data_IF_797735981693
#
_entry.id   IF_797735981693
#
_cell.length_a   1.000
_cell.length_b   1.000
_cell.length_c   1.000
_cell.angle_alpha   90.00
_cell.angle_beta   90.00
_cell.angle_gamma   90.00
#
_symmetry.space_group_name_H-M   'P 1'
#
loop_
_entity.id
_entity.type
_entity.pdbx_description
1 polymer ?
#
# COMPACT_ATOMS: atom_id res chain seq x y z
N UNK A 1 15.86 -15.89 -27.69
CA UNK A 1 16.06 -14.87 -26.71
C UNK A 1 14.79 -13.67 -27.35
N UNK A 2 13.83 -13.24 -27.21
CA UNK A 2 13.11 -11.87 -27.73
C UNK A 2 13.74 -10.86 -28.02
N UNK A 3 14.18 -10.45 -29.41
CA UNK A 3 14.35 -9.14 -29.45
C UNK A 3 13.74 -8.48 -29.28
N UNK A 4 14.26 -7.11 -27.97
CA UNK A 4 13.58 -5.95 -27.47
C UNK A 4 13.15 -5.75 -28.52
N UNK A 5 12.28 -4.64 -28.68
CA UNK A 5 11.80 -3.61 -29.66
C UNK A 5 11.73 -2.42 -28.69
N UNK A 6 11.64 -1.22 -29.11
CA UNK A 6 11.67 -0.23 -28.69
C UNK A 6 11.34 1.19 -28.99
N UNK A 7 10.58 0.88 -30.50
CA UNK A 7 9.74 1.59 -31.43
C UNK A 7 8.85 0.84 -31.96
N UNK A 8 8.08 2.16 -31.99
CA UNK A 8 6.66 1.23 -33.14
C UNK A 8 6.40 2.37 -34.15
N UNK A 9 6.12 1.93 -35.40
CA UNK A 9 5.17 3.01 -36.31
C UNK A 9 3.53 2.48 -36.09
N UNK A 10 3.14 3.60 -35.46
CA UNK A 10 1.45 3.86 -35.60
C UNK A 10 0.57 3.80 -36.38
N UNK A 11 0.83 3.89 -37.92
CA UNK A 11 0.49 3.83 -39.23
C UNK A 11 0.22 2.42 -39.25
N UNK A 12 1.94 1.47 -39.26
CA UNK A 12 1.61 0.11 -40.39
C UNK A 12 1.90 -0.62 -38.92
N UNK A 13 2.31 -0.69 -37.59
CA UNK A 13 2.37 -1.53 -36.98
C UNK A 13 3.81 -1.92 -36.94
N UNK A 14 4.88 -1.62 -37.19
CA UNK A 14 5.63 -2.23 -37.71
C UNK A 14 6.40 -1.54 -36.58
N UNK A 15 7.21 -2.63 -35.25
CA UNK A 15 8.04 -2.65 -34.39
C UNK A 15 9.50 -3.03 -34.62
N UNK A 16 10.35 -1.94 -34.10
CA UNK A 16 11.68 -2.62 -34.30
C UNK A 16 12.58 -2.47 -32.98
N UNK A 17 13.47 -2.44 -33.30
CA UNK A 17 15.00 -1.99 -32.35
C UNK A 17 15.76 -1.01 -32.98
N UNK A 18 15.13 0.37 -32.02
CA UNK A 18 16.04 1.86 -32.76
C UNK A 18 17.58 1.69 -31.97
N UNK A 19 18.52 2.24 -32.36
CA UNK A 19 19.83 2.37 -31.77
C UNK A 19 19.90 3.26 -31.45
N UNK A 20 19.50 4.36 -32.16
CA UNK A 20 18.90 5.93 -32.16
C UNK A 20 18.22 5.93 -30.95
N UNK A 21 17.20 5.53 -30.70
CA UNK A 21 16.74 5.60 -29.32
C UNK A 21 16.77 4.97 -28.13
N UNK A 22 17.57 3.92 -28.77
CA UNK A 22 18.45 3.42 -27.24
C UNK A 22 19.63 4.22 -26.54
N UNK A 23 20.30 4.86 -27.80
CA UNK A 23 21.74 5.29 -27.11
C UNK A 23 21.19 6.75 -26.95
N UNK A 24 20.69 7.77 -27.80
CA UNK A 24 20.14 8.85 -27.57
C UNK A 24 19.24 9.39 -27.02
N UNK A 25 18.42 8.40 -26.52
CA UNK A 25 16.55 8.56 -26.18
C UNK A 25 16.00 9.45 -27.48
N UNK A 26 16.45 9.73 -28.75
CA UNK A 26 15.59 10.25 -29.69
C UNK A 26 14.87 9.45 -30.77
N UNK A 27 13.31 8.97 -30.61
CA UNK A 27 12.43 8.48 -31.34
C UNK A 27 12.57 9.19 -33.02
N UNK A 28 13.01 7.73 -33.76
CA UNK A 28 13.20 8.09 -34.99
C UNK A 28 12.20 8.51 -35.92
N UNK A 29 12.45 9.63 -36.94
CA UNK A 29 11.29 10.53 -37.27
C UNK A 29 10.18 9.87 -38.44
N UNK A 30 11.25 8.87 -38.94
CA UNK A 30 10.64 7.69 -39.86
C UNK A 30 10.39 6.13 -39.73
N UNK A 31 9.18 6.17 -40.20
CA UNK A 31 9.29 4.29 -40.18
C UNK A 31 10.05 3.89 -41.73
N UNK A 32 11.06 3.06 -41.00
CA UNK A 32 11.80 2.08 -42.03
C UNK A 32 11.15 1.37 -43.10
N UNK A 33 9.60 0.83 -43.00
CA UNK A 33 9.25 0.69 -44.07
C UNK A 33 8.17 1.03 -44.53
N UNK A 34 7.14 2.17 -43.83
CA UNK A 34 6.30 2.98 -44.62
C UNK A 34 6.58 4.58 -45.23
N UNK A 35 7.68 4.26 -44.47
CA UNK A 35 8.78 6.32 -44.56
C UNK A 35 7.45 7.31 -44.37
N UNK A 36 6.79 6.97 -43.35
CA UNK A 36 5.65 7.63 -42.40
C UNK A 36 6.35 8.41 -41.34
N UNK A 37 6.12 9.52 -40.76
CA UNK A 37 6.55 10.29 -39.74
C UNK A 37 5.42 10.01 -38.57
N UNK A 38 5.48 8.54 -38.15
CA UNK A 38 4.33 8.38 -37.14
C UNK A 38 4.94 7.06 -36.44
N UNK A 39 6.44 7.25 -35.97
CA UNK A 39 6.82 6.63 -35.17
C UNK A 39 6.89 7.05 -33.21
N UNK A 40 6.34 6.19 -32.84
CA UNK A 40 6.58 6.22 -31.12
C UNK A 40 7.18 4.86 -30.64
N UNK A 41 7.96 5.41 -29.01
CA UNK A 41 8.62 4.60 -27.84
C UNK A 41 7.12 3.70 -28.04
N UNK A 42 7.96 2.67 -27.48
CA UNK A 42 7.24 1.19 -26.75
C UNK A 42 7.84 1.30 -25.59
N UNK A 43 6.92 1.54 -24.40
CA UNK A 43 7.00 1.74 -23.06
C UNK A 43 7.48 0.50 -22.78
N UNK A 44 8.55 0.62 -22.01
CA UNK A 44 9.61 -0.88 -21.09
C UNK A 44 8.09 -1.34 -20.54
N UNK A 45 8.12 -2.56 -20.19
CA UNK A 45 6.95 -3.37 -19.82
C UNK A 45 7.69 -3.07 -18.13
N UNK A 46 6.72 -2.78 -16.90
CA UNK A 46 7.46 -2.33 -15.87
C UNK A 46 8.29 -3.56 -15.50
N UNK A 47 9.31 -2.78 -14.37
CA UNK A 47 10.10 -3.93 -13.81
C UNK A 47 9.52 -4.45 -13.00
N UNK A 48 9.74 -5.62 -12.10
CA UNK A 48 9.59 -6.05 -10.77
C UNK A 48 9.46 -4.73 -9.41
N UNK A 49 10.58 -3.91 -9.78
CA UNK A 49 10.70 -2.64 -8.91
C UNK A 49 9.54 -1.64 -8.44
N UNK A 50 9.03 -1.47 -10.21
CA UNK A 50 8.12 -0.49 -10.51
C UNK A 50 6.87 -0.90 -10.02
N UNK A 51 6.46 -2.10 -10.05
CA UNK A 51 5.04 -2.97 -9.69
C UNK A 51 5.41 -2.81 -8.05
N UNK A 52 6.36 -3.14 -7.48
CA UNK A 52 6.91 -2.88 -5.93
C UNK A 52 6.25 -1.25 -5.74
N UNK A 53 7.25 -0.63 -6.04
CA UNK A 53 6.98 0.66 -5.89
C UNK A 53 5.08 1.35 -5.60
N UNK A 54 4.80 1.05 -7.27
CA UNK A 54 2.97 1.35 -6.46
C UNK A 54 2.27 0.55 -5.67
N UNK A 55 2.21 -0.33 -5.23
CA UNK A 55 2.22 -0.97 -4.25
C UNK A 55 2.40 -0.42 -3.37
N UNK A 56 3.90 -0.09 -2.62
CA UNK A 56 4.28 0.63 -1.60
C UNK A 56 3.22 1.97 -1.72
N UNK A 57 2.62 2.22 -2.54
CA UNK A 57 2.17 4.35 -2.93
C UNK A 57 1.02 4.03 -2.46
N UNK A 58 0.20 2.86 -3.14
CA UNK A 58 -1.43 2.35 -2.88
C UNK A 58 -1.33 1.89 -1.52
N UNK A 59 -0.83 1.27 -0.55
CA UNK A 59 -0.70 0.73 1.17
C UNK A 59 -0.16 2.29 1.53
N UNK A 60 0.43 2.78 1.44
CA UNK A 60 0.69 4.15 2.19
C UNK A 60 -0.88 4.94 2.17
N UNK A 61 -1.64 5.24 1.00
CA UNK A 61 -2.61 5.87 0.83
C UNK A 61 -3.83 5.14 2.07
N UNK A 62 -3.73 4.19 1.77
CA UNK A 62 -4.58 3.15 2.88
C UNK A 62 -4.76 3.33 4.40
N UNK A 63 -3.32 3.19 4.44
CA UNK A 63 -3.24 2.94 6.23
C UNK A 63 -3.98 4.30 6.80
N UNK A 64 -3.68 5.84 6.45
CA UNK A 64 -4.29 6.56 7.37
C UNK A 64 -5.90 6.45 7.64
N UNK A 65 -6.87 6.07 6.41
CA UNK A 65 -8.01 5.20 6.45
C UNK A 65 -8.38 4.52 7.71
N UNK A 66 -7.29 3.50 7.51
CA UNK A 66 -7.67 2.49 8.53
C UNK A 66 -7.61 2.65 9.78
N UNK A 67 -6.32 3.30 10.23
CA UNK A 67 -6.11 3.90 11.56
C UNK A 67 -7.01 5.27 11.91
N UNK A 68 -7.95 6.05 11.16
CA UNK A 68 -8.80 6.66 11.72
C UNK A 68 -9.96 5.59 11.84
N UNK A 69 -10.33 4.46 11.56
CA UNK A 69 -11.77 3.80 11.44
C UNK A 69 -11.33 3.18 12.63
N UNK A 70 -9.98 2.78 13.30
CA UNK A 70 -9.94 1.84 13.89
C UNK A 70 -9.66 2.60 15.50
N UNK A 71 -9.71 3.86 15.78
CA UNK A 71 -9.60 4.91 16.55
C UNK A 71 -11.17 5.18 16.63
N UNK A 72 -11.73 5.49 16.03
CA UNK A 72 -13.40 5.25 16.18
C UNK A 72 -14.03 3.85 16.84
N UNK A 73 -14.21 2.77 16.00
CA UNK A 73 -14.43 2.38 17.14
C UNK A 73 -13.51 2.05 18.63
N UNK A 74 -12.56 1.88 18.41
CA UNK A 74 -12.34 1.79 19.85
C UNK A 74 -12.58 3.06 21.05
N UNK A 75 -12.70 4.07 20.59
CA UNK A 75 -13.64 5.37 21.21
C UNK A 75 -15.35 5.10 21.38
N UNK A 76 -16.11 4.81 20.83
CA UNK A 76 -16.84 3.56 20.62
C UNK A 76 -16.92 2.95 21.63
N UNK A 77 -16.45 1.53 21.28
CA UNK A 77 -16.44 0.25 22.47
C UNK A 77 -16.47 0.94 23.57
N UNK A 78 -15.20 2.04 24.06
CA UNK A 78 -14.83 2.23 25.51
C UNK A 78 -15.95 3.46 26.09
N UNK A 79 -16.54 3.50 25.28
CA UNK A 79 -17.73 4.86 25.27
C UNK A 79 -19.46 4.27 25.78
N UNK A 80 -19.29 2.95 25.01
CA UNK A 80 -20.62 1.45 25.04
C UNK A 80 -20.38 1.04 26.80
N UNK A 81 -19.34 0.54 27.28
CA UNK A 81 -18.75 -0.34 27.99
C UNK A 81 -18.02 0.51 29.23
N UNK A 82 -18.21 1.66 29.24
CA UNK A 82 -17.68 2.56 30.59
C UNK A 82 -18.32 2.02 31.66
N UNK A 83 -19.83 1.86 31.30
CA UNK A 83 -20.52 1.47 32.50
C UNK A 83 -19.62 -0.12 33.55
N UNK A 84 -19.30 -1.28 32.34
CA UNK A 84 -19.11 -2.51 32.65
C UNK A 84 -17.84 -2.11 33.10
N UNK A 85 -16.65 -1.34 32.42
CA UNK A 85 -15.41 -1.15 32.91
C UNK A 85 -15.45 -0.42 34.44
N UNK A 86 -15.82 0.38 34.79
CA UNK A 86 -16.50 0.58 36.05
C UNK A 86 -16.77 -0.03 37.01
N UNK A 87 -17.65 -1.50 36.68
CA UNK A 87 -18.10 -2.21 38.03
C UNK A 87 -16.89 -3.23 37.87
N UNK A 88 -16.66 -3.71 36.75
CA UNK A 88 -15.36 -4.64 37.18
C UNK A 88 -14.00 -3.81 37.96
N UNK A 89 -13.79 -2.73 37.93
CA UNK A 89 -13.21 -2.01 38.59
C UNK A 89 -13.26 -2.18 39.96
N UNK A 90 -14.53 -1.55 40.38
CA UNK A 90 -15.02 -1.53 41.84
C UNK A 90 -14.76 -2.91 42.32
N UNK A 91 -15.29 -3.91 41.67
CA UNK A 91 -15.11 -5.29 41.87
C UNK A 91 -13.87 -5.65 43.01
N UNK A 92 -13.05 -5.55 41.62
CA UNK A 92 -11.62 -5.91 41.93
C UNK A 92 -11.24 -5.11 43.09
N UNK A 93 -11.32 -3.86 43.63
CA UNK A 93 -11.21 -2.98 45.25
C UNK A 93 -11.57 -3.64 45.83
N UNK A 94 -13.18 -4.12 45.45
CA UNK A 94 -13.24 -4.82 46.60
C UNK A 94 -12.84 -6.10 47.19
N UNK A 95 -12.72 -6.63 46.38
CA UNK A 95 -12.05 -7.99 46.39
C UNK A 95 -10.79 -8.11 47.19
N UNK A 96 -10.22 -7.34 46.83
CA UNK A 96 -8.64 -7.11 46.94
C UNK A 96 -9.10 -6.50 48.82
N UNK A 97 -10.15 -5.75 48.80
CA UNK A 97 -10.15 -5.38 50.27
C UNK A 97 -10.35 -5.93 51.29
N UNK A 98 -11.68 -7.53 50.92
CA UNK A 98 -12.45 -8.41 51.72
C UNK A 98 -10.84 -9.13 52.25
N UNK A 99 -10.08 -9.44 50.76
CA UNK A 99 -8.91 -10.33 50.83
C UNK A 99 -8.17 -9.92 52.14
N UNK A 100 -7.75 -8.59 52.26
CA UNK A 100 -6.80 -7.88 52.89
C UNK A 100 -7.41 -8.02 54.74
N UNK A 101 -8.31 -7.92 54.28
CA UNK A 101 -9.29 -8.00 56.31
C UNK A 101 -9.27 -9.32 56.69
N UNK A 102 -9.55 -9.97 55.54
CA UNK A 102 -9.72 -11.66 55.94
C UNK A 102 -8.16 -12.13 56.74
N UNK A 103 -6.88 -11.65 55.51
CA UNK A 103 -5.70 -11.78 56.20
C UNK A 103 -5.35 -11.09 57.49
N UNK A 104 -5.62 -10.00 57.38
CA UNK A 104 -5.37 -9.50 58.95
C UNK A 104 -6.85 -9.91 60.31
N UNK A 105 -7.69 -10.44 59.95
CA UNK A 105 -8.66 -11.26 61.02
C UNK A 105 -8.00 -12.80 61.47
N UNK A 106 -7.50 -13.00 60.49
CA UNK A 106 -7.58 -14.75 60.36
C UNK A 106 -6.21 -15.35 60.52
N UNK A 107 -4.92 -14.26 59.92
CA UNK A 107 -3.77 -14.74 59.61
C UNK A 107 -2.84 -14.29 60.40
N UNK A 108 -3.15 -12.91 61.35
CA UNK A 108 -2.54 -12.70 62.30
C UNK A 108 -3.07 -12.87 63.59
#
# INVERSE_FOLDING_TARGET
MKEYRNVECKRCGYQWYSEQFAEEGEVPEQCTRCYQDSVREIPEPPTKIDIWKEELVKKKNELPGKIKQTRHKAVIWKENNKLLISLINTGIIITLLVAALIYFLFVR
#
